data_IF_251348313460
#
_entry.id   IF_251348313460
#
_cell.length_a   1.000
_cell.length_b   1.000
_cell.length_c   1.000
_cell.angle_alpha   90.00
_cell.angle_beta   90.00
_cell.angle_gamma   90.00
#
_symmetry.space_group_name_H-M   'P 1'
#
loop_
_entity.id
_entity.type
_entity.pdbx_description
1 polymer ?
#
# COMPACT_ATOMS: atom_id res chain seq x y z
N UNK A 1 50.90 -33.55 -44.32
CA UNK A 1 49.97 -32.63 -45.40
C UNK A 1 48.72 -32.04 -44.92
N UNK A 2 48.46 -31.21 -43.76
CA UNK A 2 47.40 -31.38 -43.46
C UNK A 2 47.55 -29.91 -43.41
N UNK A 3 46.11 -29.15 -43.85
CA UNK A 3 46.56 -27.40 -44.50
C UNK A 3 45.59 -26.90 -42.89
N UNK A 4 45.99 -25.92 -42.29
CA UNK A 4 45.63 -25.48 -40.95
C UNK A 4 44.61 -23.97 -41.93
N UNK A 5 43.59 -23.99 -42.11
CA UNK A 5 42.47 -23.12 -42.06
C UNK A 5 42.24 -21.62 -40.82
N UNK A 6 42.78 -20.77 -41.28
CA UNK A 6 43.07 -19.46 -40.15
C UNK A 6 41.40 -18.54 -40.36
N UNK A 7 40.78 -19.15 -39.30
CA UNK A 7 39.48 -18.11 -39.29
C UNK A 7 39.79 -16.85 -38.53
N UNK A 8 39.41 -15.82 -39.45
CA UNK A 8 39.78 -13.90 -39.39
C UNK A 8 38.80 -14.02 -38.62
N UNK A 9 39.34 -13.58 -37.70
CA UNK A 9 38.34 -12.85 -36.19
C UNK A 9 37.54 -11.32 -36.67
N UNK A 10 36.73 -10.83 -36.81
CA UNK A 10 36.20 -9.43 -37.44
C UNK A 10 36.86 -8.61 -36.04
N UNK A 11 37.70 -7.21 -36.27
CA UNK A 11 37.98 -6.19 -35.99
C UNK A 11 37.15 -5.60 -35.35
N UNK A 12 35.99 -5.93 -36.41
CA UNK A 12 34.78 -4.70 -36.01
C UNK A 12 33.66 -5.04 -34.70
N UNK A 13 33.94 -6.46 -34.33
CA UNK A 13 33.29 -7.54 -32.53
C UNK A 13 34.19 -6.85 -31.61
N UNK A 14 35.49 -6.58 -31.61
CA UNK A 14 36.36 -6.23 -30.11
C UNK A 14 36.18 -4.75 -30.32
N UNK A 15 36.06 -4.01 -31.07
CA UNK A 15 35.46 -2.52 -30.88
C UNK A 15 34.38 -2.17 -30.08
N UNK A 16 33.24 -2.70 -30.42
CA UNK A 16 31.71 -2.67 -30.03
C UNK A 16 31.70 -2.90 -28.13
N UNK A 17 32.62 -4.06 -27.84
CA UNK A 17 32.66 -4.69 -26.80
C UNK A 17 33.13 -3.68 -25.63
N UNK A 18 34.51 -2.89 -26.38
CA UNK A 18 35.89 -1.91 -26.12
C UNK A 18 35.13 -0.52 -25.62
N UNK A 19 34.12 -0.15 -26.06
CA UNK A 19 33.56 1.38 -26.44
C UNK A 19 32.20 1.49 -24.89
N UNK A 20 32.09 0.10 -24.76
CA UNK A 20 30.36 0.04 -23.64
C UNK A 20 31.46 0.13 -21.44
N UNK A 21 32.95 -0.65 -21.94
CA UNK A 21 33.85 -0.60 -20.49
C UNK A 21 34.38 1.03 -20.40
N UNK A 22 34.73 1.81 -21.54
CA UNK A 22 35.67 2.87 -21.72
C UNK A 22 34.06 4.30 -21.47
N UNK A 23 33.29 4.45 -21.84
CA UNK A 23 32.20 5.27 -21.30
C UNK A 23 32.32 5.35 -19.81
N UNK A 24 32.01 4.36 -19.10
CA UNK A 24 31.79 4.64 -17.78
C UNK A 24 32.99 5.47 -16.78
N UNK A 25 34.09 4.90 -17.37
CA UNK A 25 35.31 5.82 -17.10
C UNK A 25 35.71 7.30 -16.71
N UNK A 26 34.43 8.33 -17.94
CA UNK A 26 34.74 9.54 -18.46
C UNK A 26 34.02 10.32 -17.35
N UNK A 27 32.68 10.02 -16.58
CA UNK A 27 32.07 10.83 -15.82
C UNK A 27 33.09 11.05 -14.77
N UNK A 28 32.88 12.31 -13.99
CA UNK A 28 33.38 12.71 -13.05
C UNK A 28 33.06 11.71 -11.51
N UNK A 29 33.49 11.32 -10.59
CA UNK A 29 32.82 10.09 -9.52
C UNK A 29 31.79 10.62 -8.99
N UNK A 30 31.60 12.12 -8.90
CA UNK A 30 30.48 12.33 -8.46
C UNK A 30 28.89 11.94 -9.38
N UNK A 31 29.26 12.32 -10.74
CA UNK A 31 28.35 11.35 -11.80
C UNK A 31 28.38 10.41 -11.50
N UNK A 32 29.01 9.73 -11.37
CA UNK A 32 28.99 7.94 -11.71
C UNK A 32 28.09 7.42 -10.48
N UNK A 33 28.71 8.22 -9.08
CA UNK A 33 28.13 8.02 -7.77
C UNK A 33 26.20 8.41 -7.56
N UNK A 34 25.95 9.51 -8.62
CA UNK A 34 24.48 9.79 -8.76
C UNK A 34 23.86 9.24 -9.71
N UNK A 35 24.57 8.57 -10.76
CA UNK A 35 24.35 7.34 -11.78
C UNK A 35 24.09 6.23 -11.25
N UNK A 36 24.90 5.49 -10.28
CA UNK A 36 24.74 4.44 -9.47
C UNK A 36 23.24 4.45 -8.56
N UNK A 37 23.27 6.00 -7.85
CA UNK A 37 21.75 5.84 -6.96
C UNK A 37 20.84 5.66 -7.11
N UNK A 38 20.85 6.78 -8.95
CA UNK A 38 19.38 6.53 -9.65
C UNK A 38 18.94 5.34 -10.33
N UNK A 39 20.22 4.32 -10.29
CA UNK A 39 19.95 3.19 -10.98
C UNK A 39 18.52 1.94 -10.49
N UNK A 40 17.99 1.63 -11.19
CA UNK A 40 17.35 0.25 -10.33
C UNK A 40 17.89 -0.77 -10.46
N UNK A 41 18.04 -0.84 -9.19
CA UNK A 41 18.58 -2.62 -8.91
C UNK A 41 17.74 -3.47 -8.73
N UNK A 42 17.67 -4.74 -9.04
CA UNK A 42 17.15 -6.34 -8.34
C UNK A 42 17.17 -6.17 -6.81
N UNK A 43 16.15 -6.21 -6.02
CA UNK A 43 15.90 -6.55 -4.65
C UNK A 43 15.70 -8.08 -4.25
N UNK A 44 16.36 -8.12 -3.25
CA UNK A 44 16.19 -9.75 -2.93
C UNK A 44 15.63 -9.75 -1.72
N UNK A 45 14.69 -10.40 -0.80
CA UNK A 45 14.38 -10.56 0.04
C UNK A 45 15.48 -11.59 0.82
N UNK A 46 16.37 -11.73 2.38
CA UNK A 46 17.32 -12.51 2.75
C UNK A 46 17.05 -11.97 4.16
N UNK A 47 16.27 -12.57 4.68
CA UNK A 47 16.46 -12.41 6.49
C UNK A 47 17.50 -13.06 6.96
N UNK A 48 18.45 -12.69 7.87
CA UNK A 48 19.49 -13.26 8.25
C UNK A 48 18.37 -14.39 9.84
N UNK A 49 18.72 -15.31 9.72
CA UNK A 49 18.02 -16.42 10.70
C UNK A 49 17.96 -16.48 12.18
N UNK A 50 19.40 -15.21 12.27
CA UNK A 50 19.21 -14.59 13.97
C UNK A 50 18.40 -14.13 14.34
N UNK A 51 17.57 -12.91 13.16
CA UNK A 51 16.69 -11.79 13.54
C UNK A 51 15.57 -13.21 13.72
N UNK A 52 15.06 -13.94 13.09
CA UNK A 52 14.19 -15.12 13.35
C UNK A 52 14.39 -16.08 14.75
N UNK A 53 15.31 -16.08 15.03
CA UNK A 53 15.36 -16.62 16.31
C UNK A 53 15.27 -15.43 17.51
N UNK A 54 15.56 -14.35 17.25
CA UNK A 54 15.18 -13.19 17.95
C UNK A 54 13.78 -13.45 18.12
N UNK A 55 13.20 -13.15 17.25
CA UNK A 55 11.62 -13.03 17.13
C UNK A 55 11.05 -13.97 17.96
N UNK A 56 11.30 -15.63 18.18
CA UNK A 56 10.83 -16.70 18.31
C UNK A 56 11.08 -16.07 20.05
N UNK A 57 12.87 -16.03 20.39
CA UNK A 57 12.86 -15.84 21.62
C UNK A 57 12.00 -15.01 22.42
N UNK A 58 11.63 -13.85 21.76
CA UNK A 58 10.61 -12.35 22.74
C UNK A 58 9.54 -12.57 22.26
N UNK A 59 9.22 -13.74 21.64
CA UNK A 59 7.81 -14.54 21.92
C UNK A 59 7.02 -15.60 22.73
N UNK A 60 8.56 -16.02 23.13
CA UNK A 60 8.65 -16.77 24.08
C UNK A 60 8.76 -15.77 25.82
N UNK A 61 9.43 -15.25 25.25
CA UNK A 61 9.70 -14.26 26.94
C UNK A 61 8.30 -13.48 27.25
N UNK A 62 7.54 -13.14 26.21
CA UNK A 62 6.66 -12.21 26.58
C UNK A 62 5.68 -11.88 28.33
N UNK A 63 5.77 -11.33 28.28
CA UNK A 63 5.09 -11.03 29.77
C UNK A 63 3.50 -10.51 29.23
N UNK A 64 2.89 -11.14 30.02
CA UNK A 64 1.20 -10.67 29.87
C UNK A 64 1.03 -10.20 30.52
N UNK A 65 -0.03 -9.08 30.01
CA UNK A 65 -1.05 -8.16 30.89
C UNK A 65 -2.23 -9.14 31.67
N UNK A 66 -2.82 -8.43 32.48
CA UNK A 66 -4.04 -8.74 33.11
C UNK A 66 -4.79 -8.94 31.84
N UNK A 67 -6.08 -9.84 32.10
CA UNK A 67 -7.35 -10.20 31.10
C UNK A 67 -7.82 -9.03 31.19
N UNK A 68 -8.80 -8.49 30.10
CA UNK A 68 -9.76 -7.31 29.33
C UNK A 68 -10.85 -7.86 30.76
N UNK A 69 -11.34 -6.73 30.81
CA UNK A 69 -12.83 -6.98 31.91
C UNK A 69 -13.93 -7.00 31.07
N UNK A 70 -13.72 -6.83 29.83
CA UNK A 70 -15.41 -6.82 28.85
C UNK A 70 -15.36 -7.83 28.20
N UNK A 71 -15.93 -8.22 27.82
CA UNK A 71 -16.24 -9.57 26.55
C UNK A 71 -16.05 -9.47 25.05
N UNK A 72 -15.81 -8.15 24.78
CA UNK A 72 -16.06 -7.99 23.17
C UNK A 72 -14.67 -6.95 23.26
N UNK A 73 -14.16 -6.73 22.29
CA UNK A 73 -13.18 -5.68 21.61
C UNK A 73 -13.05 -4.30 22.06
N UNK A 74 -13.97 -3.62 22.96
CA UNK A 74 -13.78 -2.39 23.25
C UNK A 74 -12.66 -1.92 24.11
N UNK A 75 -11.90 -2.67 25.02
CA UNK A 75 -10.77 -2.32 25.69
C UNK A 75 -9.87 -2.88 24.36
N UNK A 76 -9.96 -3.05 23.30
CA UNK A 76 -8.76 -3.76 22.29
C UNK A 76 -9.13 -5.37 22.20
N UNK A 77 -7.71 -5.63 21.75
CA UNK A 77 -7.21 -7.20 20.96
C UNK A 77 -7.69 -7.99 22.21
N UNK A 78 -8.35 -9.01 22.30
CA UNK A 78 -8.79 -10.14 23.80
C UNK A 78 -7.40 -10.94 23.99
N UNK A 79 -6.79 -11.13 25.37
CA UNK A 79 -5.94 -11.27 25.38
C UNK A 79 -5.70 -13.12 25.21
N UNK A 80 -6.56 -14.09 25.52
CA UNK A 80 -7.05 -15.06 24.71
C UNK A 80 -6.51 -15.27 23.29
N UNK A 81 -7.14 -14.66 22.67
CA UNK A 81 -7.07 -14.47 20.90
C UNK A 81 -5.89 -14.07 20.60
N UNK A 82 -4.87 -13.28 21.08
CA UNK A 82 -3.32 -12.66 20.85
C UNK A 82 -2.50 -13.53 21.55
N UNK A 83 -2.67 -14.31 22.60
CA UNK A 83 -2.03 -15.64 23.12
C UNK A 83 -1.73 -16.68 21.99
N UNK A 84 -3.20 -16.93 21.65
CA UNK A 84 -3.11 -18.43 20.54
C UNK A 84 -2.41 -17.53 19.14
N UNK A 85 -2.27 -16.54 18.79
CA UNK A 85 -1.95 -16.23 17.67
C UNK A 85 -0.13 -16.37 17.57
N UNK A 86 0.23 -15.42 19.10
CA UNK A 86 1.21 -15.55 19.37
C UNK A 86 2.26 -17.31 19.45
N UNK A 87 1.40 -17.95 20.05
CA UNK A 87 1.65 -18.99 20.62
C UNK A 87 1.72 -19.58 18.94
N UNK A 88 0.87 -19.75 18.10
CA UNK A 88 1.11 -20.10 16.76
C UNK A 88 2.44 -19.60 16.02
N UNK A 89 2.01 -18.00 16.13
CA UNK A 89 3.48 -17.36 15.64
C UNK A 89 5.00 -18.03 15.78
N UNK A 90 4.91 -18.26 17.07
CA UNK A 90 6.08 -18.48 18.09
C UNK A 90 6.43 -20.26 17.17
N UNK A 91 5.63 -21.21 16.85
CA UNK A 91 5.81 -22.19 16.89
C UNK A 91 5.60 -22.81 15.39
N UNK A 92 4.73 -22.51 14.95
CA UNK A 92 3.69 -23.14 13.60
C UNK A 92 4.14 -22.06 12.45
N UNK A 93 3.72 -20.77 12.69
CA UNK A 93 4.46 -20.41 11.44
C UNK A 93 6.04 -20.33 11.14
N UNK A 94 6.22 -19.84 9.70
CA UNK A 94 7.22 -20.16 9.03
C UNK A 94 7.51 -18.76 8.03
N UNK A 95 8.22 -17.81 8.69
CA UNK A 95 8.68 -16.61 7.80
C UNK A 95 9.36 -16.94 6.09
N UNK A 96 9.94 -18.50 6.03
CA UNK A 96 10.51 -18.63 5.05
C UNK A 96 9.72 -18.39 4.03
N UNK A 97 8.66 -19.48 4.23
CA UNK A 97 7.59 -19.75 2.99
C UNK A 97 7.01 -18.28 2.57
N UNK A 98 6.83 -16.70 3.75
CA UNK A 98 6.54 -15.63 3.20
C UNK A 98 7.69 -15.05 2.30
N UNK A 99 9.32 -15.21 2.65
CA UNK A 99 10.28 -14.93 2.34
C UNK A 99 10.39 -15.64 0.85
N UNK A 100 10.09 -16.34 0.20
CA UNK A 100 10.27 -17.58 -0.35
C UNK A 100 8.93 -17.13 -1.65
N UNK A 101 7.86 -17.22 -1.63
CA UNK A 101 6.71 -16.31 -2.00
C UNK A 101 6.96 -14.86 -2.34
N UNK A 102 7.39 -14.21 -1.78
CA UNK A 102 7.87 -12.53 -2.08
C UNK A 102 9.15 -13.18 -3.12
N UNK A 103 10.45 -13.74 -2.74
CA UNK A 103 11.35 -13.76 -3.95
C UNK A 103 10.45 -14.37 -5.02
N UNK A 104 9.69 -15.08 -5.28
CA UNK A 104 8.98 -15.17 -6.86
C UNK A 104 8.88 -14.39 -7.60
N UNK A 105 8.76 -12.65 -6.93
CA UNK A 105 7.94 -11.51 -7.28
C UNK A 105 9.17 -10.87 -8.05
N UNK A 106 9.22 -9.97 -9.30
CA UNK A 106 10.24 -9.19 -9.69
C UNK A 106 10.46 -8.31 -8.63
N UNK A 107 11.52 -8.18 -7.90
CA UNK A 107 11.43 -6.64 -6.70
C UNK A 107 12.85 -6.16 -7.26
N UNK A 108 12.70 -4.41 -7.15
CA UNK A 108 13.56 -3.65 -7.14
C UNK A 108 14.06 -2.61 -6.12
N UNK A 109 14.43 -2.06 -6.47
CA UNK A 109 15.27 -1.15 -5.30
C UNK A 109 15.53 0.44 -6.60
N UNK A 110 15.41 1.84 -5.62
CA UNK A 110 15.79 2.94 -6.69
C UNK A 110 15.91 4.13 -5.79
N UNK A 111 16.91 4.66 -6.14
CA UNK A 111 16.77 5.77 -4.54
C UNK A 111 15.93 6.99 -5.51
N UNK A 112 15.19 7.92 -4.85
CA UNK A 112 14.36 9.13 -4.78
C UNK A 112 14.87 9.88 -3.62
N UNK A 113 15.18 10.75 -4.11
CA UNK A 113 15.10 11.83 -3.15
C UNK A 113 15.72 11.73 -1.57
N UNK A 114 16.72 10.63 -1.59
CA UNK A 114 18.19 10.00 -1.01
C UNK A 114 17.67 9.30 -0.01
N UNK A 115 15.76 8.59 -0.42
CA UNK A 115 15.64 7.00 0.24
C UNK A 115 15.47 6.38 -0.65
N UNK A 116 16.16 5.06 -0.63
CA UNK A 116 16.13 3.82 -1.54
C UNK A 116 14.70 3.33 -1.40
N UNK A 117 13.68 3.35 -2.60
CA UNK A 117 12.50 2.97 -2.49
C UNK A 117 12.08 1.67 -3.19
N UNK A 118 12.27 0.76 -2.34
CA UNK A 118 11.36 -0.73 -2.89
C UNK A 118 10.06 -0.93 -3.60
N UNK A 119 9.86 -1.68 -4.77
CA UNK A 119 8.66 -1.93 -5.52
C UNK A 119 9.00 -3.36 -5.93
N UNK A 120 7.70 -3.60 -6.09
CA UNK A 120 7.65 -4.78 -6.64
C UNK A 120 6.88 -4.67 -8.30
N UNK A 121 7.18 -5.08 -9.29
CA UNK A 121 7.02 -4.59 -11.04
C UNK A 121 7.17 -5.92 -11.75
N UNK A 122 6.07 -6.06 -12.00
CA UNK A 122 5.29 -7.17 -12.49
C UNK A 122 4.72 -6.74 -14.03
N UNK A 123 5.45 -7.21 -15.40
CA UNK A 123 4.70 -6.41 -16.43
C UNK A 123 3.74 -7.78 -17.47
N UNK A 124 2.83 -7.59 -17.59
CA UNK A 124 1.75 -8.10 -18.38
C UNK A 124 2.46 -8.67 -19.35
N UNK A 125 2.60 -9.82 -20.15
CA UNK A 125 2.49 -10.61 -21.30
C UNK A 125 1.68 -10.00 -22.47
N UNK A 126 0.77 -9.43 -22.02
CA UNK A 126 0.34 -8.54 -23.29
C UNK A 126 0.83 -7.36 -23.94
N UNK A 127 1.16 -6.71 -24.79
CA UNK A 127 1.93 -5.70 -25.34
C UNK A 127 1.39 -3.94 -25.13
N UNK A 128 -0.26 -4.32 -25.11
CA UNK A 128 -1.18 -3.20 -24.64
C UNK A 128 -1.18 -2.81 -22.92
N UNK A 129 -0.41 -3.64 -22.54
CA UNK A 129 -1.37 -3.75 -21.03
C UNK A 129 -0.91 -2.44 -20.20
N UNK A 130 -2.05 -1.54 -19.37
CA UNK A 130 -1.84 -0.36 -18.73
C UNK A 130 -1.18 -0.16 -17.93
N UNK A 131 -0.01 0.75 -17.44
CA UNK A 131 0.63 0.13 -16.39
C UNK A 131 -0.30 0.84 -14.92
N UNK A 132 -0.26 0.52 -14.09
CA UNK A 132 -0.87 0.68 -12.89
C UNK A 132 0.45 0.66 -11.64
N UNK A 133 -0.06 1.49 -10.95
CA UNK A 133 0.41 1.85 -9.53
C UNK A 133 0.03 2.24 -8.04
N UNK A 134 0.25 1.34 -7.76
CA UNK A 134 -1.20 0.92 -6.63
C UNK A 134 -0.26 0.74 -5.28
N UNK A 135 -0.93 1.32 -4.56
CA UNK A 135 0.24 2.03 -3.19
C UNK A 135 -0.86 1.53 -1.90
N UNK A 136 -0.36 0.60 -1.19
CA UNK A 136 -0.94 -0.12 -0.28
C UNK A 136 -1.23 1.22 1.49
N UNK A 137 -1.70 0.55 2.10
CA UNK A 137 -1.58 1.87 3.47
C UNK A 137 -1.50 0.76 4.83
N UNK A 138 -1.54 1.75 5.94
CA UNK A 138 -1.34 0.76 7.30
C UNK A 138 -2.95 0.24 8.15
N UNK A 139 -2.76 -0.74 8.79
CA UNK A 139 -1.37 -1.55 8.84
C UNK A 139 -0.89 -2.54 7.96
N UNK A 140 -0.71 -2.59 6.89
CA UNK A 140 -0.77 -3.03 5.58
C UNK A 140 0.44 -2.74 4.84
N UNK A 141 0.62 -3.23 4.14
CA UNK A 141 1.96 -3.66 3.19
C UNK A 141 1.79 -3.85 1.66
N UNK A 142 3.16 -3.61 0.75
CA UNK A 142 2.88 -5.11 -0.21
C UNK A 142 2.11 -6.18 -0.22
N UNK A 143 1.99 -6.90 0.92
CA UNK A 143 1.78 -8.31 0.96
C UNK A 143 0.52 -8.20 0.82
N UNK A 144 -0.34 -6.88 0.99
CA UNK A 144 -1.84 -7.28 1.11
C UNK A 144 -2.15 -7.14 -0.25
N UNK A 145 -1.59 -6.80 -1.47
CA UNK A 145 -1.32 -6.86 -2.97
C UNK A 145 -0.69 -7.75 -3.84
N UNK A 146 -0.42 -8.79 -2.92
CA UNK A 146 0.17 -9.58 -3.98
C UNK A 146 -0.89 -10.50 -5.08
N UNK A 147 -1.86 -10.99 -4.14
CA UNK A 147 -3.20 -11.67 -4.41
C UNK A 147 -3.59 -10.92 -5.47
N UNK A 148 -3.38 -9.63 -5.94
CA UNK A 148 -3.91 -9.39 -7.36
C UNK A 148 -3.06 -8.88 -8.73
N UNK A 149 -1.66 -9.58 -8.15
CA UNK A 149 -0.86 -9.43 -9.41
C UNK A 149 -1.20 -10.07 -10.51
N UNK A 150 -1.44 -11.37 -9.95
CA UNK A 150 -2.16 -12.18 -11.07
C UNK A 150 -3.11 -11.88 -11.63
N UNK A 151 -3.82 -12.22 -11.43
CA UNK A 151 -5.53 -11.60 -11.90
C UNK A 151 -5.48 -9.94 -12.93
N UNK A 152 -3.93 -9.39 -12.39
CA UNK A 152 -4.41 -7.95 -13.21
C UNK A 152 -3.08 -7.99 -14.14
N UNK A 153 -2.10 -9.09 -14.38
CA UNK A 153 -0.83 -9.09 -15.48
C UNK A 153 -1.21 -10.46 -16.09
N UNK A 154 -2.53 -11.16 -15.94
CA UNK A 154 -2.81 -12.46 -16.86
C UNK A 154 -4.10 -12.76 -16.68
N UNK A 155 -5.18 -11.40 -16.94
CA UNK A 155 -6.55 -11.24 -17.03
C UNK A 155 -7.26 -12.68 -17.63
N UNK A 156 -6.80 -13.48 -18.72
CA UNK A 156 -7.18 -14.29 -19.35
C UNK A 156 -7.46 -15.62 -18.39
N UNK A 157 -6.35 -15.80 -17.63
CA UNK A 157 -6.00 -17.10 -16.85
C UNK A 157 -7.37 -16.77 -15.73
N UNK A 158 -7.74 -15.14 -15.42
CA UNK A 158 -8.63 -14.96 -14.32
C UNK A 158 -10.28 -13.82 -14.82
N UNK A 159 -10.64 -14.76 -15.98
CA UNK A 159 -12.14 -14.40 -16.04
C UNK A 159 -12.34 -12.97 -16.86
N UNK A 160 -11.40 -12.50 -17.20
CA UNK A 160 -10.92 -11.51 -18.35
C UNK A 160 -10.67 -11.09 -19.49
N UNK A 161 -10.34 -10.19 -20.18
CA UNK A 161 -9.64 -10.05 -21.50
C UNK A 161 -8.34 -9.82 -21.27
N UNK A 162 -7.45 -9.96 -22.75
CA UNK A 162 -5.83 -9.38 -22.71
C UNK A 162 -5.92 -7.99 -22.57
N UNK A 163 -6.81 -7.58 -22.88
CA UNK A 163 -7.44 -6.19 -23.47
C UNK A 163 -7.49 -5.22 -21.99
N UNK A 164 -8.14 -6.03 -21.25
CA UNK A 164 -7.98 -5.69 -19.58
C UNK A 164 -6.48 -5.63 -18.78
N UNK A 165 -5.01 -6.66 -19.48
CA UNK A 165 -4.18 -6.24 -18.82
C UNK A 165 -3.69 -5.12 -18.11
N UNK A 166 -2.65 -5.15 -17.50
CA UNK A 166 -1.97 -4.14 -16.37
C UNK A 166 -0.71 -4.71 -16.36
N UNK A 167 0.25 -4.07 -16.48
CA UNK A 167 1.71 -3.52 -15.79
C UNK A 167 1.57 -3.15 -14.44
N UNK A 168 1.92 -3.72 -13.18
CA UNK A 168 1.61 -3.53 -11.76
C UNK A 168 3.16 -3.09 -11.68
N UNK A 169 2.84 -1.94 -10.84
CA UNK A 169 4.13 -1.64 -9.95
C UNK A 169 3.34 -0.91 -8.57
N UNK A 170 4.08 -1.59 -7.43
CA UNK A 170 3.80 -2.02 -6.52
C UNK A 170 4.94 -1.46 -5.42
N UNK A 171 4.73 -0.40 -4.88
CA UNK A 171 5.94 0.31 -4.18
C UNK A 171 5.63 0.29 -2.90
N UNK A 172 6.97 -0.07 -1.52
CA UNK A 172 6.44 0.37 -0.38
C UNK A 172 6.49 1.45 0.15
N UNK A 173 5.64 1.98 0.66
CA UNK A 173 5.79 3.34 1.04
C UNK A 173 6.62 3.93 1.76
N UNK A 174 7.97 5.58 1.63
CA UNK A 174 8.76 5.79 2.66
C UNK A 174 8.62 5.58 4.52
N UNK A 175 9.37 4.48 4.42
CA UNK A 175 9.25 4.14 6.00
C UNK A 175 8.34 2.66 6.22
N UNK A 176 8.06 2.29 5.54
CA UNK A 176 7.19 0.77 5.86
C UNK A 176 7.79 0.01 4.71
N UNK A 177 7.71 -1.81 5.29
CA UNK A 177 8.51 -2.69 4.52
C UNK A 177 10.12 -2.35 4.35
N UNK A 178 10.37 -2.66 3.09
CA UNK A 178 11.75 -2.80 2.75
C UNK A 178 12.52 -1.30 2.22
N UNK A 179 11.47 -0.07 1.94
CA UNK A 179 11.75 1.27 1.89
C UNK A 179 12.19 1.90 2.98
N UNK A 180 13.65 2.84 2.43
CA UNK A 180 14.01 3.33 3.48
C UNK A 180 13.29 4.12 4.48
N UNK A 181 13.80 4.54 5.56
CA UNK A 181 13.02 5.48 6.86
C UNK A 181 13.30 6.52 6.28
N UNK A 182 12.58 7.63 6.27
CA UNK A 182 12.99 9.19 6.33
C UNK A 182 13.66 9.40 7.73
N UNK A 183 14.32 10.22 7.78
CA UNK A 183 15.13 11.07 8.84
C UNK A 183 15.17 11.86 9.17
N UNK A 184 13.80 12.95 8.06
CA UNK A 184 13.99 14.07 8.67
C UNK A 184 12.27 14.25 8.08
N UNK A 185 11.77 15.30 8.12
CA UNK A 185 10.52 15.68 8.19
C UNK A 185 10.14 16.06 6.75
N UNK A 186 9.03 15.97 6.46
CA UNK A 186 8.46 16.57 4.82
C UNK A 186 8.10 15.44 3.93
N UNK A 187 7.86 14.17 4.16
CA UNK A 187 7.95 12.52 3.86
C UNK A 187 6.05 12.71 3.83
N UNK A 188 5.63 14.16 3.49
CA UNK A 188 3.93 13.50 3.31
C UNK A 188 3.13 13.04 2.22
N UNK A 189 1.87 12.76 1.81
CA UNK A 189 1.19 12.45 1.03
C UNK A 189 1.87 13.22 -0.74
N UNK A 190 1.72 14.41 -0.24
CA UNK A 190 1.97 15.35 -1.52
C UNK A 190 4.12 14.76 -2.38
N UNK A 191 4.71 14.56 -0.90
CA UNK A 191 6.03 14.48 -1.38
C UNK A 191 6.23 12.99 -1.95
N UNK A 192 5.50 11.93 -1.35
CA UNK A 192 5.35 10.80 -1.55
C UNK A 192 4.56 10.71 -3.20
N UNK A 193 3.73 11.59 -3.35
CA UNK A 193 2.75 11.50 -4.73
C UNK A 193 4.11 12.07 -6.16
N UNK A 194 4.85 12.78 -5.65
CA UNK A 194 6.13 13.22 -6.29
C UNK A 194 6.92 11.91 -6.97
N UNK A 195 7.24 11.35 -5.82
CA UNK A 195 8.29 9.94 -5.59
C UNK A 195 7.89 9.14 -6.58
N UNK A 196 6.45 8.82 -6.51
CA UNK A 196 5.30 7.74 -7.52
C UNK A 196 6.23 8.14 -8.70
N UNK A 197 5.11 9.49 -9.32
CA UNK A 197 5.58 10.23 -10.61
C UNK A 197 7.40 10.09 -11.20
N UNK A 198 8.10 10.21 -10.22
CA UNK A 198 9.59 9.97 -10.72
C UNK A 198 9.61 8.45 -10.89
N UNK A 199 9.33 7.85 -9.85
CA UNK A 199 9.68 6.20 -9.75
C UNK A 199 8.56 5.75 -11.42
N UNK A 200 7.66 6.36 -11.59
CA UNK A 200 6.76 5.68 -13.21
C UNK A 200 7.79 6.33 -14.32
N UNK A 201 8.68 7.59 -14.30
CA UNK A 201 8.99 8.25 -15.27
C UNK A 201 10.48 6.98 -15.40
N UNK A 202 11.05 6.80 -14.24
CA UNK A 202 12.17 5.45 -14.44
C UNK A 202 11.98 4.11 -15.40
N UNK A 203 10.83 4.01 -14.59
CA UNK A 203 10.52 2.91 -15.22
C UNK A 203 10.03 3.04 -16.81
N UNK A 204 10.05 4.40 -17.27
CA UNK A 204 9.86 4.01 -19.11
C UNK A 204 8.17 4.71 -19.26
N UNK A 205 7.08 5.05 -18.18
CA UNK A 205 5.89 4.92 -18.38
C UNK A 205 5.61 6.20 -18.67
N UNK A 206 4.88 6.19 -19.97
CA UNK A 206 4.47 8.09 -20.39
C UNK A 206 3.24 8.02 -20.41
N UNK A 207 2.47 6.50 -19.91
CA UNK A 207 0.74 6.85 -19.73
C UNK A 207 0.53 5.91 -18.27
N UNK A 208 -0.02 6.13 -17.73
CA UNK A 208 -0.32 4.94 -16.48
C UNK A 208 -1.70 5.72 -15.65
N UNK A 209 -2.03 4.98 -14.83
CA UNK A 209 -2.85 5.01 -13.76
C UNK A 209 -2.36 4.98 -12.58
N UNK A 210 -3.18 5.27 -11.34
CA UNK A 210 -3.01 4.92 -10.18
C UNK A 210 -4.07 4.83 -9.34
N UNK A 211 -3.82 3.59 -8.30
CA UNK A 211 -4.59 3.10 -7.06
C UNK A 211 -4.26 3.24 -6.18
N UNK A 212 -5.01 3.52 -5.12
CA UNK A 212 -5.00 3.74 -3.59
C UNK A 212 -6.32 3.37 -2.71
N UNK A 213 -5.65 2.46 -1.75
CA UNK A 213 -6.90 2.45 -0.43
C UNK A 213 -6.20 3.00 0.64
N UNK A 214 -6.59 3.26 1.89
CA UNK A 214 -5.65 4.07 3.11
C UNK A 214 -4.80 4.97 2.81
N UNK A 215 -3.53 4.54 3.20
CA UNK A 215 -2.67 5.76 2.55
C UNK A 215 -2.31 6.03 1.64
N UNK A 216 -2.67 5.01 0.68
CA UNK A 216 -2.83 4.88 -0.77
C UNK A 216 -3.73 6.54 -1.85
N UNK A 217 -4.91 6.05 -0.67
CA UNK A 217 -6.16 6.88 -1.37
C UNK A 217 -5.52 8.64 -1.28
N UNK A 218 -4.94 9.10 -0.57
CA UNK A 218 -4.52 10.42 -0.35
C UNK A 218 -3.09 10.68 -1.09
N UNK A 219 -2.09 9.93 -1.28
CA UNK A 219 -1.22 9.84 -1.87
C UNK A 219 -1.83 10.00 -3.62
N UNK A 220 -2.40 8.86 -3.89
CA UNK A 220 -3.14 8.97 -5.50
C UNK A 220 -4.24 10.03 -5.65
N UNK A 221 -4.88 10.70 -4.78
CA UNK A 221 -5.41 12.10 -4.80
C UNK A 221 -4.31 12.83 -4.72
N UNK A 222 -3.41 13.35 -3.81
CA UNK A 222 -2.26 14.48 -4.49
C UNK A 222 -1.45 13.63 -5.77
N UNK A 223 -1.67 12.40 -6.38
CA UNK A 223 -0.68 12.68 -7.46
C UNK A 223 -1.67 12.90 -8.68
N UNK A 224 -2.97 12.94 -8.33
CA UNK A 224 -4.28 13.47 -9.60
C UNK A 224 -4.10 15.17 -9.18
N UNK A 225 -4.07 15.69 -8.27
CA UNK A 225 -4.09 16.88 -7.69
C UNK A 225 -2.56 17.95 -8.40
N UNK A 226 -1.17 16.54 -8.17
CA UNK A 226 0.08 17.86 -9.11
C UNK A 226 -0.46 17.29 -10.94
N UNK A 227 -0.67 16.62 -10.91
CA UNK A 227 -1.28 15.75 -12.75
C UNK A 227 0.00 15.77 -13.21
N UNK A 228 0.73 14.65 -12.82
CA UNK A 228 1.71 14.21 -13.36
C UNK A 228 1.84 13.73 -14.52
N UNK A 229 2.99 14.49 -15.94
CA UNK A 229 2.56 13.88 -17.32
C UNK A 229 2.83 12.50 -17.30
N UNK A 230 1.30 11.88 -17.89
CA UNK A 230 1.65 10.35 -18.14
C UNK A 230 0.28 10.09 -17.24
N UNK A 231 0.03 10.53 -16.07
CA UNK A 231 -1.58 10.13 -15.12
C UNK A 231 -2.68 10.37 -16.30
N UNK A 232 -2.91 8.98 -16.07
CA UNK A 232 -4.26 9.34 -16.69
C UNK A 232 -6.08 9.69 -15.84
N UNK A 233 -5.62 8.74 -15.05
CA UNK A 233 -6.79 8.99 -13.80
C UNK A 233 -6.37 8.31 -12.42
N UNK A 234 -7.29 8.07 -11.51
CA UNK A 234 -6.87 7.64 -10.29
C UNK A 234 -8.07 6.68 -10.25
N UNK A 235 -8.01 5.26 -9.37
CA UNK A 235 -9.26 4.57 -8.56
C UNK A 235 -8.73 4.83 -7.03
N UNK A 236 -9.74 4.80 -6.15
CA UNK A 236 -9.80 5.10 -4.62
C UNK A 236 -10.73 4.01 -4.09
N UNK A 237 -10.65 2.90 -3.55
CA UNK A 237 -11.52 2.52 -2.04
C UNK A 237 -10.99 3.78 -0.85
N UNK A 238 -11.90 4.30 -0.22
CA UNK A 238 -11.66 5.13 0.79
C UNK A 238 -11.46 6.54 0.45
N UNK A 239 -12.21 7.08 -0.51
CA UNK A 239 -11.68 8.51 -0.93
C UNK A 239 -12.51 9.41 0.34
N UNK A 240 -11.53 10.94 -0.09
CA UNK A 240 -12.05 11.47 0.54
C UNK A 240 -13.32 12.21 -0.30
N UNK A 241 -14.38 12.31 0.61
CA UNK A 241 -15.48 12.91 0.02
C UNK A 241 -16.37 13.65 1.21
N UNK A 242 -15.77 13.33 2.35
CA UNK A 242 -16.98 13.93 3.33
C UNK A 242 -16.84 15.50 3.09
N UNK A 243 -18.03 16.29 3.41
CA UNK A 243 -18.40 17.21 2.83
C UNK A 243 -18.20 18.45 4.36
N UNK A 244 -17.39 19.48 4.25
CA UNK A 244 -17.13 20.46 5.28
C UNK A 244 -17.98 20.59 6.32
N UNK A 245 -19.34 20.40 6.02
CA UNK A 245 -20.38 20.79 6.91
C UNK A 245 -20.49 18.97 7.79
N UNK A 246 -20.53 18.26 6.96
CA UNK A 246 -20.25 17.07 7.98
C UNK A 246 -18.70 16.59 9.24
N UNK A 247 -17.73 17.05 8.11
CA UNK A 247 -16.56 16.86 8.88
C UNK A 247 -16.52 17.88 10.00
N UNK A 248 -17.27 19.09 10.04
CA UNK A 248 -17.12 19.98 11.57
C UNK A 248 -18.13 19.19 12.71
N UNK A 249 -18.85 18.37 12.63
CA UNK A 249 -19.60 18.07 13.27
C UNK A 249 -18.91 16.45 13.98
N UNK A 250 -18.21 15.64 13.67
CA UNK A 250 -17.81 14.75 13.60
C UNK A 250 -16.94 14.61 14.82
N UNK A 251 -15.75 15.57 15.12
CA UNK A 251 -15.25 15.99 15.64
C UNK A 251 -15.31 15.45 17.66
N UNK A 252 -16.73 16.70 17.26
CA UNK A 252 -17.94 16.97 18.89
C UNK A 252 -18.73 15.74 19.22
N UNK A 253 -19.21 14.75 18.24
CA UNK A 253 -19.80 13.89 18.20
C UNK A 253 -21.31 14.43 18.19
N UNK A 254 -21.72 15.76 17.25
CA UNK A 254 -23.09 16.60 17.31
C UNK A 254 -23.78 15.74 16.29
N UNK A 255 -25.05 16.37 16.41
CA UNK A 255 -26.36 15.58 15.74
C UNK A 255 -25.81 15.91 14.23
N UNK A 256 -26.25 14.86 13.16
CA UNK A 256 -25.89 15.11 11.58
C UNK A 256 -26.46 16.76 11.07
N UNK A 257 -26.08 17.14 9.89
CA UNK A 257 -26.54 18.55 9.24
C UNK A 257 -27.65 18.38 9.11
N UNK A 258 -28.72 19.73 9.19
CA UNK A 258 -29.70 19.32 7.94
C UNK A 258 -29.86 19.13 6.84
N UNK A 259 -30.92 18.58 6.45
CA UNK A 259 -30.83 18.44 4.39
C UNK A 259 -30.09 17.19 4.29
N UNK A 260 -29.52 16.19 4.88
CA UNK A 260 -29.13 15.35 4.42
C UNK A 260 -30.15 14.01 3.75
N UNK A 261 -29.86 13.18 3.06
CA UNK A 261 -30.52 12.13 2.94
C UNK A 261 -30.64 11.17 3.88
N UNK A 262 -31.46 10.36 4.36
CA UNK A 262 -31.64 9.08 5.34
C UNK A 262 -30.30 8.53 4.99
N UNK A 263 -29.40 8.33 3.61
CA UNK A 263 -28.50 7.21 3.59
C UNK A 263 -27.33 8.21 3.56
N UNK A 264 -27.50 9.64 3.69
CA UNK A 264 -25.98 10.35 4.17
C UNK A 264 -26.08 10.31 5.34
N UNK A 265 -27.31 10.62 6.29
CA UNK A 265 -27.37 10.39 7.88
C UNK A 265 -27.02 9.51 8.29
N UNK A 266 -26.92 8.05 7.59
CA UNK A 266 -27.48 6.46 8.41
C UNK A 266 -25.40 7.02 8.10
N UNK A 267 -24.30 7.43 7.07
CA UNK A 267 -23.26 7.22 7.14
C UNK A 267 -22.38 8.83 8.12
N UNK A 268 -23.10 9.39 8.61
CA UNK A 268 -22.80 10.03 9.38
C UNK A 268 -22.58 9.69 10.59
N UNK A 269 -23.67 9.10 10.94
CA UNK A 269 -24.43 8.37 11.93
C UNK A 269 -23.37 6.79 12.24
N UNK A 270 -23.05 6.12 11.49
CA UNK A 270 -21.71 5.39 11.22
C UNK A 270 -20.44 5.63 11.64
N UNK A 271 -20.21 6.87 11.15
CA UNK A 271 -18.69 7.69 11.73
C UNK A 271 -18.79 8.05 13.04
N UNK A 272 -19.89 8.69 13.68
CA UNK A 272 -19.94 8.64 14.77
C UNK A 272 -19.67 7.63 16.03
N UNK A 273 -20.30 6.28 15.54
CA UNK A 273 -19.97 5.49 16.51
C UNK A 273 -19.22 4.71 16.01
N UNK A 274 -18.45 4.70 15.08
CA UNK A 274 -17.06 4.45 14.46
C UNK A 274 -16.25 4.88 15.98
N UNK A 275 -16.38 6.47 16.08
CA UNK A 275 -15.51 7.53 16.67
C UNK A 275 -15.49 6.83 18.11
N UNK A 276 -16.73 6.58 18.51
CA UNK A 276 -17.14 6.43 19.96
C UNK A 276 -17.14 4.91 20.34
N UNK A 277 -16.75 3.98 19.35
CA UNK A 277 -16.50 2.84 19.93
C UNK A 277 -14.42 2.71 20.25
N UNK A 278 -13.84 4.15 19.72
CA UNK A 278 -12.22 4.16 20.31
C UNK A 278 -11.48 3.57 18.89
N UNK A 279 -12.63 2.94 17.63
CA UNK A 279 -11.46 2.39 16.79
C UNK A 279 -10.94 3.44 16.24
N UNK A 280 -10.83 4.96 15.88
CA UNK A 280 -9.93 6.13 15.73
C UNK A 280 -8.82 6.44 16.35
N UNK A 281 -9.01 5.90 17.71
CA UNK A 281 -7.61 5.75 18.50
C UNK A 281 -6.53 5.72 17.81
N UNK A 282 -5.71 4.62 17.13
CA UNK A 282 -4.66 4.02 16.82
C UNK A 282 -4.04 5.68 15.66
N UNK A 283 -5.15 5.87 15.30
CA UNK A 283 -4.91 7.35 14.23
C UNK A 283 -4.44 8.50 15.18
N UNK A 284 -5.21 9.00 15.85
CA UNK A 284 -5.05 9.79 16.61
C UNK A 284 -3.66 9.55 17.73
N UNK A 285 -3.34 8.38 18.11
CA UNK A 285 -1.85 8.19 18.48
C UNK A 285 -0.92 8.61 17.73
N UNK A 286 -1.23 7.71 16.84
CA UNK A 286 0.14 7.74 15.60
C UNK A 286 0.02 9.32 15.31
N UNK A 287 -0.60 10.37 15.15
CA UNK A 287 -0.73 11.52 14.65
C UNK A 287 -0.27 12.66 15.68
N UNK A 288 -0.51 11.87 16.84
CA UNK A 288 -0.21 13.11 17.97
C UNK A 288 1.54 12.81 18.67
N UNK A 289 1.79 11.36 18.53
CA UNK A 289 2.69 11.23 19.50
C UNK A 289 3.23 9.75 18.91
N UNK A 290 3.48 9.68 16.97
CA UNK A 290 3.99 8.19 16.94
C UNK A 290 5.24 7.58 17.47
N UNK A 291 6.69 8.14 18.03
CA UNK A 291 7.71 8.02 18.89
C UNK A 291 6.98 7.53 20.11
N UNK A 292 5.76 7.39 20.51
CA UNK A 292 5.62 7.25 22.26
C UNK A 292 5.13 5.43 22.27
N UNK A 293 4.71 5.17 21.09
CA UNK A 293 4.19 4.33 20.00
C UNK A 293 5.58 3.30 19.63
N UNK A 294 6.81 4.02 19.47
CA UNK A 294 7.70 3.55 18.49
C UNK A 294 8.49 2.68 19.56
N UNK A 295 8.53 2.93 20.66
CA UNK A 295 9.22 2.21 21.72
C UNK A 295 8.50 0.75 21.66
N UNK A 296 7.27 0.96 22.02
CA UNK A 296 6.88 -0.55 22.00
C UNK A 296 6.68 -1.29 20.85
N UNK A 297 6.28 -1.12 19.60
CA UNK A 297 6.41 -1.53 18.81
C UNK A 297 7.72 -2.05 17.95
N UNK A 298 8.51 -1.47 18.72
CA UNK A 298 9.96 -1.94 18.17
C UNK A 298 10.77 -2.49 19.28
N UNK A 299 10.15 -3.02 20.32
CA UNK A 299 11.10 -3.68 21.31
C UNK A 299 10.08 -5.49 21.66
N UNK A 300 9.05 -4.99 21.02
CA UNK A 300 7.59 -6.13 21.71
C UNK A 300 7.29 -6.29 20.59
N UNK A 301 7.18 -7.71 19.90
CA UNK A 301 6.56 -8.36 18.86
C UNK A 301 5.15 -8.82 19.28
N UNK A 302 4.71 -8.85 20.05
CA UNK A 302 3.44 -8.85 21.16
C UNK A 302 2.63 -7.38 20.80
N UNK A 303 3.40 -6.25 21.35
CA UNK A 303 2.97 -5.48 21.12
C UNK A 303 2.80 -4.76 19.66
N UNK A 304 3.89 -4.84 18.64
CA UNK A 304 3.34 -4.59 17.64
C UNK A 304 2.05 -5.34 16.55
N UNK A 305 1.78 -6.79 17.17
CA UNK A 305 0.49 -7.72 16.63
C UNK A 305 -0.63 -6.66 17.32
N UNK A 306 -0.76 -6.73 18.87
CA UNK A 306 -1.86 -5.43 19.34
C UNK A 306 -1.88 -4.95 18.86
N UNK A 307 -1.02 -3.76 17.95
CA UNK A 307 -0.86 -2.48 17.52
C UNK A 307 -1.82 -2.36 16.51
N UNK A 308 -1.40 -3.37 15.46
CA UNK A 308 -1.51 -3.55 14.19
C UNK A 308 -3.50 -4.60 14.05
N UNK A 309 -3.56 -5.01 15.05
CA UNK A 309 -4.83 -5.94 15.08
C UNK A 309 -5.96 -5.34 15.86
N UNK A 310 -5.73 -4.04 16.59
CA UNK A 310 -6.48 -2.94 16.39
C UNK A 310 -7.44 -2.13 15.62
N UNK A 311 -6.95 -2.50 14.42
CA UNK A 311 -7.50 -1.66 13.66
C UNK A 311 -8.65 -2.70 12.89
N UNK A 312 -9.53 -1.75 13.03
CA UNK A 312 -10.82 -2.35 12.60
C UNK A 312 -10.82 -2.95 11.51
N UNK A 313 -10.20 -2.79 10.24
CA UNK A 313 -9.91 -4.01 9.51
C UNK A 313 -9.86 -5.19 9.41
N UNK A 314 -8.80 -5.23 10.56
CA UNK A 314 -8.09 -6.60 11.13
C UNK A 314 -8.59 -7.10 12.06
N UNK A 315 -9.92 -6.82 12.41
CA UNK A 315 -10.66 -6.88 13.91
C UNK A 315 -11.69 -7.39 13.25
N UNK A 316 -12.60 -7.43 11.94
CA UNK A 316 -13.51 -8.13 11.54
C UNK A 316 -12.89 -9.52 10.80
N UNK A 317 -11.26 -10.26 10.74
CA UNK A 317 -11.13 -11.35 10.26
C UNK A 317 -10.91 -12.12 11.79
N UNK A 318 -11.31 -14.17 11.35
CA UNK A 318 -11.65 -15.22 11.89
C UNK A 318 -10.00 -15.55 12.25
N UNK A 319 -9.22 -14.64 11.62
CA UNK A 319 -8.02 -15.13 11.72
C UNK A 319 -7.81 -16.45 10.78
N UNK A 320 -8.11 -17.08 10.21
CA UNK A 320 -8.09 -18.53 9.37
C UNK A 320 -8.61 -19.68 9.89
N UNK A 321 -9.76 -18.88 11.16
CA UNK A 321 -10.85 -20.10 11.25
C UNK A 321 -12.15 -20.05 10.06
N UNK A 322 -11.91 -19.69 9.30
CA UNK A 322 -12.73 -20.17 7.52
C UNK A 322 -11.53 -20.29 6.66
N UNK A 323 -11.42 -21.15 6.02
CA UNK A 323 -10.05 -21.62 5.68
C UNK A 323 -10.50 -20.99 3.69
N UNK A 324 -11.80 -20.41 3.74
CA UNK A 324 -12.35 -19.96 2.49
C UNK A 324 -12.38 -18.48 2.82
N UNK A 325 -11.85 -18.14 3.99
CA UNK A 325 -12.08 -16.81 3.88
C UNK A 325 -10.48 -15.64 3.94
N UNK A 326 -10.14 -14.95 3.31
CA UNK A 326 -8.92 -14.38 3.25
C UNK A 326 -9.24 -13.25 4.17
N UNK A 327 -8.03 -12.79 4.63
CA UNK A 327 -6.54 -13.28 4.45
C UNK A 327 -6.40 -14.47 5.81
N UNK A 328 -5.43 -15.06 4.83
CA UNK A 328 -5.38 -16.38 6.37
C UNK A 328 -4.80 -15.85 7.54
N UNK A 329 -4.55 -16.81 8.33
CA UNK A 329 -3.24 -16.61 9.87
C UNK A 329 -2.01 -15.87 9.19
N UNK A 330 -1.70 -17.27 8.03
CA UNK A 330 -0.21 -16.94 8.09
C UNK A 330 0.59 -15.48 7.53
N UNK A 331 -1.43 -15.11 6.03
CA UNK A 331 -0.47 -14.04 5.45
C UNK A 331 -0.84 -12.97 6.49
N UNK A 332 -1.54 -13.10 7.75
CA UNK A 332 -2.06 -11.38 9.15
C UNK A 332 -0.49 -11.66 9.08
N UNK A 333 0.13 -13.00 9.16
CA UNK A 333 1.80 -12.84 10.14
C UNK A 333 2.88 -12.87 9.40
N UNK A 334 2.21 -12.98 7.70
CA UNK A 334 3.76 -11.98 7.17
C UNK A 334 3.48 -10.76 7.05
N UNK A 335 2.43 -10.43 7.17
CA UNK A 335 2.14 -8.89 7.35
C UNK A 335 3.05 -8.23 8.15
N UNK A 336 2.44 -8.73 9.68
CA UNK A 336 3.35 -8.47 11.04
C UNK A 336 4.58 -8.78 11.03
N UNK A 337 4.92 -9.61 10.62
CA UNK A 337 6.76 -10.22 10.70
C UNK A 337 7.26 -9.31 9.58
N UNK A 338 6.82 -9.09 8.25
CA UNK A 338 7.64 -7.81 7.75
C UNK A 338 7.52 -6.84 8.23
N UNK A 339 6.61 -6.12 8.69
CA UNK A 339 7.02 -4.84 10.28
C UNK A 339 8.26 -5.09 11.72
N UNK A 340 7.70 -6.32 11.73
CA UNK A 340 8.95 -6.56 13.18
C UNK A 340 10.22 -6.79 12.55
N UNK A 341 10.64 -7.62 11.28
CA UNK A 341 12.09 -7.67 10.96
C UNK A 341 12.61 -6.56 10.07
N UNK A 342 11.61 -5.62 9.57
CA UNK A 342 11.96 -4.52 9.13
C UNK A 342 11.88 -3.42 10.32
N UNK A 343 11.58 -3.20 11.28
CA UNK A 343 11.51 -2.41 12.10
C UNK A 343 10.70 -1.10 11.72
N UNK A 344 9.94 -1.23 10.81
CA UNK A 344 9.00 -0.07 10.32
C UNK A 344 7.69 0.34 10.81
N UNK A 345 7.61 0.04 11.85
CA UNK A 345 6.16 0.21 12.23
C UNK A 345 5.92 1.67 12.95
N UNK A 346 7.34 1.97 13.41
CA UNK A 346 7.48 3.55 13.69
C UNK A 346 7.59 4.76 12.65
N UNK A 347 8.38 4.66 11.91
CA UNK A 347 8.26 4.95 10.47
C UNK A 347 6.99 5.13 9.82
N UNK A 348 6.17 4.54 9.98
CA UNK A 348 4.45 3.58 9.49
C UNK A 348 4.21 4.88 10.00
N UNK A 349 4.10 5.11 11.70
CA UNK A 349 3.13 6.15 12.30
C UNK A 349 3.74 7.28 11.74
N UNK A 350 4.82 7.99 11.22
CA UNK A 350 5.17 9.38 11.44
C UNK A 350 4.36 9.28 9.63
N UNK A 351 4.18 9.00 9.52
CA UNK A 351 3.32 9.62 7.94
C UNK A 351 1.95 10.26 8.39
N UNK A 352 1.50 9.52 9.32
CA UNK A 352 0.37 9.59 10.34
C UNK A 352 0.10 11.41 11.24
N UNK A 353 1.67 11.64 11.08
CA UNK A 353 1.79 12.93 12.03
C UNK A 353 2.31 13.68 11.31
N UNK A 354 3.17 13.61 10.17
CA UNK A 354 2.96 14.21 8.47
C UNK A 354 2.04 14.80 8.02
N UNK A 355 1.17 14.37 8.05
CA UNK A 355 -0.08 14.39 7.53
C UNK A 355 -1.40 15.14 8.53
N UNK A 356 -1.16 15.17 10.21
CA UNK A 356 -1.94 15.30 10.90
C UNK A 356 -2.01 17.23 10.92
N UNK A 357 -1.28 17.84 10.57
CA UNK A 357 -1.33 18.72 10.52
C UNK A 357 -2.57 19.40 9.49
N UNK A 358 -2.62 18.77 8.45
CA UNK A 358 -4.11 18.86 7.23
C UNK A 358 -4.96 18.32 7.11
N UNK A 359 -5.52 17.49 8.98
CA UNK A 359 -6.66 17.05 9.16
C UNK A 359 -7.13 15.71 8.62
N UNK A 360 -8.19 15.13 8.97
CA UNK A 360 -8.58 13.79 8.50
C UNK A 360 -8.26 13.29 6.64
N UNK A 361 -7.82 12.25 6.86
CA UNK A 361 -7.16 11.84 5.26
C UNK A 361 -8.30 11.00 4.73
N UNK A 362 -9.93 11.35 5.09
CA UNK A 362 -11.21 10.98 5.33
C UNK A 362 -11.76 12.34 4.57
N UNK A 363 -11.35 13.82 4.96
CA UNK A 363 -11.78 14.66 4.26
C UNK A 363 -11.59 15.43 3.17
N UNK A 364 -12.52 15.55 2.18
CA UNK A 364 -12.72 16.48 1.30
C UNK A 364 -11.36 17.49 1.28
N UNK A 365 -11.85 18.57 2.20
CA UNK A 365 -11.17 19.87 2.21
C UNK A 365 -9.70 19.35 2.56
N UNK A 366 -8.95 18.42 3.33
CA UNK A 366 -7.53 17.88 3.77
C UNK A 366 -7.20 17.95 2.35
N UNK A 367 -7.95 16.82 1.36
CA UNK A 367 -7.07 16.14 0.16
C UNK A 367 -7.19 17.15 -1.11
N UNK A 368 -7.94 18.33 -0.65
CA UNK A 368 -8.35 19.53 -1.73
C UNK A 368 -8.77 18.84 -3.28
N UNK A 369 -9.78 18.01 -2.84
CA UNK A 369 -10.26 17.63 -4.29
C UNK A 369 -11.18 17.70 -5.00
N UNK A 370 -11.15 19.19 -4.76
CA UNK A 370 -12.07 20.17 -5.99
C UNK A 370 -10.69 20.74 -7.11
N UNK A 371 -9.55 20.27 -6.70
CA UNK A 371 -8.54 21.14 -7.73
C UNK A 371 -8.01 19.77 -8.71
N UNK A 372 -8.63 18.38 -8.34
CA UNK A 372 -8.49 17.44 -8.73
C UNK A 372 -8.79 17.60 -10.78
N UNK A 373 -8.78 17.63 -11.51
CA UNK A 373 -9.36 17.78 -12.40
C UNK A 373 -9.20 16.21 -13.45
N UNK A 374 -8.33 15.52 -13.20
CA UNK A 374 -8.10 14.25 -13.74
C UNK A 374 -8.91 13.13 -13.91
N UNK A 375 -9.72 12.35 -14.61
CA UNK A 375 -10.45 11.49 -14.00
C UNK A 375 -10.13 10.53 -12.88
N UNK A 376 -11.21 10.48 -11.87
CA UNK A 376 -11.49 9.88 -10.58
C UNK A 376 -12.43 8.81 -10.97
N UNK A 377 -12.26 7.54 -10.66
CA UNK A 377 -13.18 6.21 -10.01
C UNK A 377 -13.17 5.54 -8.57
N UNK A 378 -14.29 5.30 -8.48
CA UNK A 378 -14.39 4.68 -6.98
C UNK A 378 -15.21 3.35 -7.07
N UNK A 379 -14.56 2.76 -5.89
CA UNK A 379 -15.24 1.23 -5.84
C UNK A 379 -15.59 1.53 -4.03
N UNK A 380 -16.83 1.41 -3.65
CA UNK A 380 -16.92 0.99 -2.06
C UNK A 380 -17.24 -0.35 -1.88
N UNK A 381 -16.84 -0.66 -1.14
CA UNK A 381 -16.96 -1.58 -0.23
C UNK A 381 -17.49 -1.76 1.43
N UNK A 382 -18.47 -2.78 1.52
CA UNK A 382 -19.43 -2.53 2.55
C UNK A 382 -18.81 -2.89 3.99
N UNK A 383 -17.59 -3.44 3.78
CA UNK A 383 -17.12 -3.71 5.60
C UNK A 383 -15.79 -2.61 5.64
N UNK A 384 -15.31 -1.55 4.46
CA UNK A 384 -14.92 -0.81 4.77
C UNK A 384 -15.29 0.57 5.87
N UNK A 385 -13.97 0.89 6.83
CA UNK A 385 -14.35 1.75 7.61
C UNK A 385 -14.97 3.49 7.36
N UNK A 386 -14.92 3.59 5.81
CA UNK A 386 -16.08 4.75 5.50
C UNK A 386 -16.37 4.29 4.44
N UNK A 387 -17.55 4.44 4.13
CA UNK A 387 -18.29 4.37 2.62
C UNK A 387 -19.44 5.87 2.28
N UNK A 388 -18.65 6.29 1.62
CA UNK A 388 -19.22 7.27 0.78
C UNK A 388 -20.27 6.93 -0.11
N UNK A 389 -21.67 7.52 0.36
CA UNK A 389 -22.34 7.80 -0.72
C UNK A 389 -21.94 8.94 -2.37
N UNK A 390 -23.02 8.14 -3.31
CA UNK A 390 -22.76 8.58 -4.73
C UNK A 390 -22.48 10.51 -4.35
N UNK A 391 -23.29 10.58 -4.36
CA UNK A 391 -23.53 11.99 -4.26
C UNK A 391 -22.83 13.16 -3.64
N UNK A 392 -21.63 12.24 -2.40
CA UNK A 392 -20.94 12.93 -2.07
C UNK A 392 -19.44 13.01 -2.64
N UNK A 393 -19.60 11.69 -3.52
CA UNK A 393 -18.03 11.47 -4.22
C UNK A 393 -18.44 12.61 -5.44
N UNK A 394 -19.31 12.34 -6.30
CA UNK A 394 -20.19 13.50 -7.13
C UNK A 394 -19.43 15.17 -7.09
N UNK A 395 -19.82 15.27 -5.70
CA UNK A 395 -19.58 16.21 -5.11
C UNK A 395 -18.11 17.06 -4.75
N UNK A 396 -17.48 15.89 -4.06
CA UNK A 396 -16.12 15.89 -4.18
C UNK A 396 -15.52 15.83 -5.30
N UNK A 397 -15.24 15.24 -6.32
CA UNK A 397 -14.60 14.88 -7.79
C UNK A 397 -15.39 14.75 -9.00
N UNK A 398 -15.43 16.36 -9.32
CA UNK A 398 -16.07 17.26 -10.96
C UNK A 398 -15.97 16.03 -11.97
N UNK A 399 -14.68 15.41 -12.13
CA UNK A 399 -14.45 14.06 -13.32
C UNK A 399 -14.85 12.97 -12.79
N UNK A 400 -16.06 12.51 -11.75
CA UNK A 400 -16.16 11.15 -11.55
C UNK A 400 -16.31 10.28 -12.64
N UNK A 401 -15.91 9.57 -13.05
CA UNK A 401 -16.47 8.51 -14.41
C UNK A 401 -16.24 7.08 -13.94
N UNK A 402 -16.64 6.50 -12.81
CA UNK A 402 -16.85 5.68 -12.39
C UNK A 402 -17.05 5.64 -10.92
N UNK A 403 -18.34 4.73 -10.34
CA UNK A 403 -18.78 4.62 -8.95
C UNK A 403 -19.16 3.44 -8.97
N UNK A 404 -19.12 2.77 -7.84
CA UNK A 404 -19.97 1.52 -7.64
C UNK A 404 -20.22 0.79 -6.35
N UNK A 405 -21.00 0.42 -5.73
CA UNK A 405 -20.70 -0.24 -4.09
C UNK A 405 -20.91 -1.85 -4.78
N UNK A 406 -20.11 -2.57 -4.19
CA UNK A 406 -19.92 -4.00 -4.42
C UNK A 406 -20.24 -4.69 -3.00
N UNK A 407 -21.02 -5.64 -3.26
CA UNK A 407 -21.92 -6.05 -2.19
C UNK A 407 -20.47 -7.37 -1.60
N UNK A 408 -19.45 -7.33 -1.50
CA UNK A 408 -18.69 -7.71 -0.67
C UNK A 408 -17.63 -7.18 -0.46
N UNK A 409 -16.61 -7.58 0.71
CA UNK A 409 -15.08 -6.51 1.11
C UNK A 409 -15.24 -6.04 1.77
N UNK A 410 -14.30 -5.65 2.64
CA UNK A 410 -13.58 -4.55 3.45
C UNK A 410 -12.36 -3.66 3.22
N UNK A 411 -11.94 -3.18 4.23
CA UNK A 411 -10.71 -2.67 4.03
C UNK A 411 -9.86 -2.38 3.19
N UNK A 412 -9.50 -3.89 3.46
CA UNK A 412 -7.93 -4.57 2.75
C UNK A 412 -8.66 -5.24 1.53
N UNK A 413 -9.35 -4.95 0.78
CA UNK A 413 -10.47 -5.14 -0.39
C UNK A 413 -9.58 -6.29 -1.35
N UNK A 414 -8.27 -5.51 -1.79
CA UNK A 414 -7.11 -6.52 -2.36
C UNK A 414 -6.85 -7.38 -2.00
N UNK A 415 -6.76 -7.92 -0.84
CA UNK A 415 -6.13 -9.35 0.10
C UNK A 415 -7.68 -10.03 0.21
N UNK A 416 -8.33 -9.45 0.43
CA UNK A 416 -9.89 -10.00 1.26
C UNK A 416 -10.76 -10.58 -0.23
N UNK A 417 -11.01 -9.88 -1.08
CA UNK A 417 -11.34 -10.11 -2.64
C UNK A 417 -10.91 -9.58 -3.89
N UNK A 418 -9.59 -10.51 -4.28
CA UNK A 418 -8.76 -10.09 -5.11
C UNK A 418 -8.91 -10.23 -6.42
N UNK A 419 -10.15 -11.37 -6.41
CA UNK A 419 -10.74 -11.04 -7.86
C UNK A 419 -11.79 -9.87 -8.14
N UNK A 420 -12.35 -10.12 -7.10
CA UNK A 420 -13.45 -8.88 -7.06
C UNK A 420 -12.54 -7.38 -7.47
N UNK A 421 -11.77 -7.45 -6.92
CA UNK A 421 -11.15 -5.89 -6.89
C UNK A 421 -10.55 -5.47 -8.20
N UNK A 422 -9.85 -6.66 -8.75
CA UNK A 422 -8.97 -6.58 -10.32
C UNK A 422 -10.52 -6.66 -11.54
N UNK A 423 -11.71 -7.15 -11.00
CA UNK A 423 -12.74 -6.74 -11.91
C UNK A 423 -12.96 -4.65 -11.76
N UNK A 424 -13.22 -4.65 -10.49
CA UNK A 424 -13.40 -3.37 -10.74
C UNK A 424 -12.61 -2.70 -10.88
N UNK A 425 -11.10 -2.68 -10.89
CA UNK A 425 -10.11 -1.61 -11.44
C UNK A 425 -10.00 -2.35 -12.72
N UNK A 426 -10.22 -2.74 -13.82
CA UNK A 426 -10.56 -3.30 -15.12
C UNK A 426 -11.80 -2.59 -15.79
N UNK A 427 -13.11 -2.53 -14.74
CA UNK A 427 -14.12 -1.09 -15.23
C UNK A 427 -13.96 -0.02 -15.14
N UNK A 428 -13.52 0.18 -14.19
CA UNK A 428 -12.91 1.46 -13.65
C UNK A 428 -12.12 2.23 -14.55
N UNK A 429 -10.96 1.55 -15.27
CA UNK A 429 -10.27 2.31 -16.15
C UNK A 429 -10.12 2.21 -17.78
N UNK A 430 -11.58 0.85 -17.61
CA UNK A 430 -11.58 0.90 -19.92
C UNK A 430 -11.85 2.30 -20.19
N UNK A 431 -12.54 3.03 -19.86
CA UNK A 431 -12.39 4.40 -20.61
C UNK A 431 -11.35 4.77 -20.97
N UNK A 432 -10.24 5.31 -19.84
CA UNK A 432 -8.43 5.33 -20.77
C UNK A 432 -8.00 4.56 -21.23
N UNK A 433 -8.52 3.39 -21.44
CA UNK A 433 -7.94 2.69 -21.94
C UNK A 433 -7.85 3.17 -23.75
N UNK A 434 -8.88 3.75 -24.08
CA UNK A 434 -9.43 3.83 -25.71
C UNK A 434 -8.12 4.91 -26.18
N UNK A 435 -7.66 6.07 -25.56
CA UNK A 435 -7.09 7.36 -26.71
C UNK A 435 -6.05 6.77 -26.95
N UNK A 436 -6.00 6.42 -28.16
CA UNK A 436 -5.02 6.40 -28.96
C UNK A 436 -5.33 7.99 -30.06
#
# INVERSE_FOLDING_TARGET
MATVENSKLSRRGFLASSAAVGAANVFPAAVRAAIEDNAIRPFRVDIPEEQLVDLRRRLAATRWPDKETVTDQSQGVQLAGLQELVRYWGKDYDWRKAEAKLNTLPQFMTNIDGLDIHFIHVRSRNKNALPVIITHGWPGSVVELIKVIGPLTDPTAHGGSAEDAFDVVIPSVPGYGFSSKPTGTGWDPDHIAQTWAELMKRLGYTRYVAQGGDWGAPISSAMARQAPAGLLGIHLNLPATLPPEVAAVLPVGGPAPAGLSDNERAVVESLIAYAKKGNSAYFVMMTARPQTIGYGVADSPVFLAAWMLVHPGFAQWTYGADPEKSPTKDEVLDDITLYWLTNSATSAGRLYWENGARGSVISAGAQKTAEISLPVAITVFPEDVYRPPETWARRAYRNLIYFNEVDKGGHFAAWEQPQLFSEELRAAFRSLRQSN
#
